data_IF_206890822224
#
_entry.id   IF_206890822224
#
_cell.length_a   1.000
_cell.length_b   1.000
_cell.length_c   1.000
_cell.angle_alpha   90.00
_cell.angle_beta   90.00
_cell.angle_gamma   90.00
#
_symmetry.space_group_name_H-M   'P 1'
#
loop_
_entity.id
_entity.type
_entity.pdbx_description
1 polymer ?
#
# COMPACT_ATOMS: atom_id res chain seq x y z
N UNK A 1 40.08 15.90 -27.00
CA UNK A 1 39.99 15.22 -26.07
C UNK A 1 38.40 15.09 -25.53
N UNK A 2 37.42 14.54 -26.31
CA UNK A 2 36.00 14.95 -25.75
C UNK A 2 35.72 14.12 -24.88
N UNK A 3 35.52 14.86 -23.63
CA UNK A 3 34.80 14.56 -22.28
C UNK A 3 33.68 13.54 -22.75
N UNK A 4 33.41 12.52 -22.33
CA UNK A 4 32.44 11.54 -22.55
C UNK A 4 31.28 11.51 -21.72
N UNK A 5 30.32 12.54 -21.74
CA UNK A 5 29.04 12.87 -21.07
C UNK A 5 27.98 11.88 -20.92
N UNK A 6 28.43 11.32 -19.67
CA UNK A 6 27.88 9.84 -18.88
C UNK A 6 26.26 10.54 -19.01
N UNK A 7 25.45 10.47 -19.52
CA UNK A 7 24.12 10.60 -19.41
C UNK A 7 23.42 9.62 -18.18
N UNK A 8 23.46 9.87 -16.89
CA UNK A 8 23.13 9.38 -15.55
C UNK A 8 21.61 8.60 -16.37
N UNK A 9 21.24 7.54 -16.05
CA UNK A 9 19.66 7.15 -16.52
C UNK A 9 18.64 7.37 -15.51
N UNK A 10 18.16 7.82 -15.46
CA UNK A 10 17.15 8.17 -14.50
C UNK A 10 16.62 6.83 -13.85
N UNK A 11 15.99 5.79 -14.10
CA UNK A 11 16.18 4.63 -13.52
C UNK A 11 17.07 4.40 -12.79
N UNK A 12 18.25 4.68 -12.57
CA UNK A 12 19.26 3.90 -11.42
C UNK A 12 19.49 5.11 -10.61
N UNK A 13 18.79 6.30 -11.12
CA UNK A 13 18.65 7.64 -10.08
C UNK A 13 17.77 7.64 -8.85
N UNK A 14 16.31 7.19 -9.61
CA UNK A 14 15.48 6.70 -9.05
C UNK A 14 15.66 5.40 -7.75
N UNK A 15 16.00 4.59 -8.20
CA UNK A 15 16.83 3.36 -7.63
C UNK A 15 17.72 3.95 -6.29
N UNK A 16 18.19 4.84 -6.56
CA UNK A 16 19.15 5.32 -5.40
C UNK A 16 18.44 6.05 -4.47
N UNK A 17 17.25 7.09 -5.41
CA UNK A 17 16.64 7.95 -4.50
C UNK A 17 15.38 6.91 -3.47
N UNK A 18 14.90 6.31 -4.06
CA UNK A 18 13.91 5.51 -3.56
C UNK A 18 14.22 5.11 -1.96
N UNK A 19 15.44 4.17 -1.72
CA UNK A 19 16.15 3.60 -0.58
C UNK A 19 16.22 4.48 0.60
N UNK A 20 16.60 5.80 0.00
CA UNK A 20 16.18 6.98 0.92
C UNK A 20 15.06 7.92 1.16
N UNK A 21 14.11 7.44 0.64
CA UNK A 21 12.38 8.10 1.03
C UNK A 21 11.59 7.47 1.99
N UNK A 22 10.61 7.84 2.87
CA UNK A 22 10.01 7.61 3.90
C UNK A 22 8.68 7.03 2.87
N UNK A 23 7.96 5.93 2.92
CA UNK A 23 6.71 5.63 2.16
C UNK A 23 5.34 6.98 2.04
N UNK A 24 5.53 7.85 2.59
CA UNK A 24 4.87 9.11 2.52
C UNK A 24 5.64 10.15 1.34
N UNK A 25 7.35 10.04 1.27
CA UNK A 25 7.24 10.88 0.18
C UNK A 25 8.04 9.93 -0.99
N UNK A 26 7.76 8.70 -0.99
CA UNK A 26 7.77 7.88 -2.06
C UNK A 26 6.14 8.00 -2.76
N UNK A 27 4.95 8.39 -2.22
CA UNK A 27 3.90 8.19 -2.62
C UNK A 27 3.74 9.73 -3.36
N UNK A 28 4.15 10.79 -2.64
CA UNK A 28 4.47 12.28 -3.13
C UNK A 28 4.61 11.94 -4.67
N UNK A 29 6.39 11.63 -4.54
CA UNK A 29 7.08 11.47 -5.94
C UNK A 29 6.24 10.52 -7.10
N UNK A 30 5.10 9.80 -6.62
CA UNK A 30 4.12 9.19 -7.80
C UNK A 30 3.10 9.71 -7.67
N UNK A 31 3.22 10.76 -7.38
CA UNK A 31 2.16 12.08 -8.46
C UNK A 31 2.52 13.01 -8.96
N UNK A 32 3.92 13.34 -8.83
CA UNK A 32 4.83 13.97 -9.46
C UNK A 32 4.45 13.49 -11.21
N UNK A 33 4.85 12.59 -11.91
CA UNK A 33 4.24 12.57 -13.32
C UNK A 33 4.51 11.25 -13.46
N UNK A 34 3.96 11.01 -14.71
CA UNK A 34 3.54 9.22 -15.34
C UNK A 34 4.75 8.57 -15.10
N UNK A 35 6.27 9.39 -15.38
CA UNK A 35 7.35 8.27 -14.92
C UNK A 35 7.80 8.32 -13.92
N UNK A 36 7.55 9.05 -13.52
CA UNK A 36 7.51 8.47 -11.61
C UNK A 36 6.94 8.01 -11.12
N UNK A 37 5.77 7.70 -11.55
CA UNK A 37 4.81 7.05 -11.06
C UNK A 37 5.54 5.48 -11.48
N UNK A 38 5.48 5.45 -12.82
CA UNK A 38 6.30 4.14 -13.15
C UNK A 38 7.43 3.42 -12.01
N UNK A 39 8.15 4.39 -11.94
CA UNK A 39 9.35 3.67 -11.19
C UNK A 39 9.54 4.03 -9.73
N UNK A 40 8.66 4.99 -9.25
CA UNK A 40 8.44 4.74 -7.86
C UNK A 40 7.20 3.66 -7.10
N UNK A 41 6.05 3.33 -7.99
CA UNK A 41 5.24 2.47 -7.94
C UNK A 41 5.71 1.01 -7.27
N UNK A 42 7.02 0.22 -7.94
CA UNK A 42 6.89 -1.06 -7.15
C UNK A 42 8.28 -0.84 -6.53
N UNK A 43 8.59 0.20 -5.66
CA UNK A 43 9.39 0.81 -4.49
C UNK A 43 8.29 1.41 -3.64
N UNK A 44 7.73 1.68 -3.63
CA UNK A 44 6.58 2.21 -3.10
C UNK A 44 6.03 1.12 -2.64
N UNK A 45 5.46 0.31 -2.70
CA UNK A 45 4.54 -1.22 -2.55
C UNK A 45 5.79 -2.29 -1.95
N UNK A 46 6.78 -2.36 -2.20
CA UNK A 46 7.79 -3.28 -1.69
C UNK A 46 7.77 -3.64 -0.75
N UNK A 47 7.18 -2.90 0.39
CA UNK A 47 7.36 -3.63 1.88
C UNK A 47 6.00 -2.51 2.06
N UNK A 48 5.11 -3.11 2.56
CA UNK A 48 3.83 -3.36 3.72
C UNK A 48 4.10 -3.25 5.19
N UNK A 49 4.09 -1.99 5.49
CA UNK A 49 3.84 -2.10 6.84
C UNK A 49 2.88 -1.41 7.76
N UNK A 50 1.42 -2.03 8.20
CA UNK A 50 0.22 -1.26 9.07
C UNK A 50 0.55 -1.16 10.23
N UNK A 51 1.94 -1.39 10.87
CA UNK A 51 1.79 -1.55 12.28
C UNK A 51 2.12 0.04 12.85
N UNK A 52 2.86 0.72 11.83
CA UNK A 52 2.93 2.29 11.86
C UNK A 52 1.74 3.28 11.36
N UNK A 53 0.59 2.37 11.67
CA UNK A 53 -0.13 3.71 10.99
C UNK A 53 -0.12 4.41 10.12
N UNK A 54 1.45 3.96 9.18
CA UNK A 54 1.77 4.89 7.97
C UNK A 54 0.92 5.13 6.79
N UNK A 55 0.45 3.79 6.58
CA UNK A 55 -0.53 3.74 4.90
C UNK A 55 -1.86 3.89 5.51
N UNK A 56 -2.33 3.97 6.32
CA UNK A 56 -3.75 4.77 6.95
C UNK A 56 -3.54 6.21 6.89
N UNK A 57 -2.35 7.11 7.45
CA UNK A 57 -2.39 8.35 7.24
C UNK A 57 -2.34 9.10 5.79
N UNK A 58 -0.93 7.59 5.26
CA UNK A 58 -0.91 8.44 3.61
C UNK A 58 -1.96 8.41 3.00
N UNK A 59 -2.77 7.17 2.61
CA UNK A 59 -4.17 7.06 2.16
C UNK A 59 -5.26 8.24 2.69
N UNK A 60 -5.40 8.51 3.92
CA UNK A 60 -6.31 8.98 4.47
C UNK A 60 -5.92 10.90 3.90
N UNK A 61 -4.35 10.95 3.61
CA UNK A 61 -4.59 12.42 3.39
C UNK A 61 -4.84 12.47 2.19
N UNK A 62 -5.17 11.55 0.78
CA UNK A 62 -4.83 11.64 0.23
C UNK A 62 -6.18 11.67 -0.42
N UNK A 63 -7.37 10.76 -0.34
CA UNK A 63 -8.57 10.47 -0.21
C UNK A 63 -9.34 11.91 0.27
N UNK A 64 -8.36 12.73 1.41
CA UNK A 64 -9.01 14.32 1.78
C UNK A 64 -8.61 14.98 1.04
N UNK A 65 -8.13 15.39 0.16
CA UNK A 65 -7.22 16.16 -0.79
C UNK A 65 -8.76 16.46 -1.88
N UNK A 66 -9.56 17.88 -1.72
CA UNK A 66 -10.58 18.59 -2.25
C UNK A 66 -10.11 18.49 -3.63
N UNK A 67 -8.69 18.45 -4.46
CA UNK A 67 -8.54 18.08 -5.79
C UNK A 67 -8.50 17.19 -6.38
N UNK A 68 -9.03 16.33 -5.58
CA UNK A 68 -9.28 14.79 -6.43
C UNK A 68 -10.77 14.35 -6.00
N UNK A 69 -11.51 14.91 -6.96
CA UNK A 69 -13.47 14.73 -6.79
C UNK A 69 -13.71 13.11 -6.61
N UNK A 70 -12.79 12.43 -7.52
CA UNK A 70 -12.91 10.87 -7.98
C UNK A 70 -12.79 10.68 -7.04
N UNK A 71 -11.68 10.86 -6.18
CA UNK A 71 -11.27 10.31 -4.61
C UNK A 71 -12.08 10.04 -3.36
N UNK A 72 -12.46 11.56 -3.32
CA UNK A 72 -13.63 11.85 -2.21
C UNK A 72 -15.01 10.75 -2.28
N UNK A 73 -15.61 10.91 -3.48
CA UNK A 73 -16.70 9.42 -3.64
C UNK A 73 -16.42 8.49 -2.73
N UNK A 74 -15.33 7.70 -3.06
CA UNK A 74 -14.94 6.28 -2.54
C UNK A 74 -14.47 6.08 -1.24
N UNK A 75 -13.96 7.01 -0.56
CA UNK A 75 -13.84 7.22 0.77
C UNK A 75 -14.50 7.80 1.80
N UNK A 76 -15.51 9.07 1.70
CA UNK A 76 -16.67 9.93 2.38
C UNK A 76 -17.19 8.99 3.04
N UNK A 77 -17.34 7.75 2.70
CA UNK A 77 -18.18 7.01 3.60
C UNK A 77 -17.45 5.52 3.90
N UNK A 78 -16.12 5.91 4.53
CA UNK A 78 -15.38 4.65 5.14
C UNK A 78 -14.34 5.11 5.97
N UNK A 79 -14.62 5.84 7.18
CA UNK A 79 -14.08 6.00 7.85
C UNK A 79 -13.81 4.79 8.60
N UNK A 80 -12.69 4.46 9.15
CA UNK A 80 -12.72 3.07 9.97
C UNK A 80 -13.25 3.00 11.60
N UNK A 81 -14.14 3.86 12.02
CA UNK A 81 -14.79 4.41 13.68
C UNK A 81 -15.35 3.03 13.51
N UNK A 82 -16.07 2.11 12.43
CA UNK A 82 -16.66 1.10 12.94
C UNK A 82 -16.55 -0.10 11.86
N UNK A 83 -15.98 -1.26 12.30
CA UNK A 83 -15.35 -2.41 12.01
C UNK A 83 -16.19 -3.07 11.25
N UNK A 84 -17.32 -2.39 10.52
CA UNK A 84 -18.41 -3.37 10.03
C UNK A 84 -19.28 -3.11 8.89
N UNK A 85 -18.42 -2.31 7.62
CA UNK A 85 -18.41 -1.45 6.49
C UNK A 85 -17.65 -2.57 5.63
N UNK A 86 -18.58 -3.01 4.89
CA UNK A 86 -18.00 -3.93 3.77
C UNK A 86 -16.90 -2.88 2.49
N UNK A 87 -16.85 -2.09 3.27
CA UNK A 87 -16.38 -1.23 2.07
C UNK A 87 -14.63 -0.88 2.20
N UNK A 88 -14.36 -0.98 3.62
CA UNK A 88 -13.11 -1.46 3.64
C UNK A 88 -12.15 -2.71 3.28
N UNK A 89 -12.71 -3.44 3.60
CA UNK A 89 -12.40 -4.87 3.00
C UNK A 89 -12.09 -4.78 1.12
N UNK A 90 -13.13 -4.48 0.60
CA UNK A 90 -12.97 -4.18 -0.63
C UNK A 90 -11.92 -3.59 -1.13
N UNK A 91 -11.87 -2.10 -0.35
CA UNK A 91 -9.98 -1.57 -0.81
C UNK A 91 -8.91 -2.12 -1.13
N UNK A 92 -8.93 -2.81 0.21
CA UNK A 92 -7.68 -3.81 0.42
C UNK A 92 -7.59 -4.56 -0.19
N UNK A 93 -8.64 -5.50 -0.80
CA UNK A 93 -8.39 -6.42 -2.02
C UNK A 93 -7.86 -5.79 -3.31
N UNK A 94 -8.74 -4.53 -3.87
CA UNK A 94 -8.19 -3.74 -4.76
C UNK A 94 -6.92 -3.46 -4.67
N UNK A 95 -6.08 -2.96 -3.99
CA UNK A 95 -4.73 -2.68 -3.49
C UNK A 95 -3.89 -3.66 -3.77
N UNK A 96 -4.19 -5.07 -2.82
CA UNK A 96 -3.70 -6.06 -3.57
C UNK A 96 -3.60 -6.62 -4.82
N UNK A 97 -4.61 -6.51 -4.84
CA UNK A 97 -5.10 -7.63 -6.69
C UNK A 97 -4.09 -6.53 -7.61
N UNK A 98 -4.32 -5.06 -7.47
CA UNK A 98 -3.14 -4.17 -8.75
C UNK A 98 -1.93 -4.08 -8.01
N UNK A 99 -1.32 -4.53 -7.03
CA UNK A 99 0.05 -4.11 -6.63
C UNK A 99 0.55 -5.48 -5.76
N UNK A 100 -0.41 -6.16 -5.54
CA UNK A 100 0.31 -7.31 -4.79
C UNK A 100 2.01 -8.34 -5.46
N UNK A 101 1.68 -7.75 -6.82
CA UNK A 101 3.07 -8.66 -7.50
C UNK A 101 4.21 -7.37 -7.15
N UNK A 102 4.09 -6.46 -6.81
CA UNK A 102 5.11 -5.52 -6.30
C UNK A 102 5.50 -6.16 -4.84
N UNK A 103 4.34 -6.74 -3.87
CA UNK A 103 5.39 -6.62 -2.36
C UNK A 103 6.11 -7.78 -2.70
N UNK A 104 7.09 -7.53 -1.17
CA UNK A 104 8.19 -8.54 -1.00
C UNK A 104 8.24 -8.68 0.56
N UNK A 105 7.76 -7.76 1.21
CA UNK A 105 7.95 -7.71 2.73
C UNK A 105 6.66 -7.38 3.38
N UNK A 106 5.42 -7.87 3.84
CA UNK A 106 4.70 -7.76 4.64
C UNK A 106 4.66 -7.67 5.74
N UNK A 107 4.23 -6.82 7.08
CA UNK A 107 3.99 -6.58 8.26
C UNK A 107 2.59 -6.28 8.45
N UNK A 108 2.11 -7.43 8.92
CA UNK A 108 0.42 -7.11 8.92
C UNK A 108 0.04 -7.32 10.78
N UNK A 109 -0.85 -6.75 10.64
CA UNK A 109 -1.41 -6.46 12.21
C UNK A 109 -3.05 -6.46 12.01
N UNK A 110 -3.48 -6.21 10.93
CA UNK A 110 -4.59 -5.49 10.67
C UNK A 110 -5.23 -6.90 9.97
N UNK A 111 -6.30 -7.46 10.60
CA UNK A 111 -6.74 -8.83 10.04
C UNK A 111 -7.40 -8.99 8.95
N UNK A 112 -8.11 -7.61 8.21
CA UNK A 112 -8.35 -6.95 7.27
C UNK A 112 -7.53 -7.34 5.91
N UNK A 113 -6.43 -6.87 6.41
CA UNK A 113 -5.31 -6.69 5.29
C UNK A 113 -4.65 -7.96 5.11
N UNK A 114 -4.71 -9.13 5.97
CA UNK A 114 -4.24 -10.56 6.05
C UNK A 114 -5.26 -11.53 5.23
N UNK A 115 -6.63 -10.92 5.04
CA UNK A 115 -7.66 -11.64 4.30
C UNK A 115 -7.40 -11.61 3.05
N UNK A 116 -7.42 -9.97 2.71
CA UNK A 116 -7.35 -9.43 1.42
C UNK A 116 -5.59 -9.92 0.91
N UNK A 117 -4.80 -10.00 1.55
CA UNK A 117 -3.35 -10.40 0.88
C UNK A 117 -3.70 -12.43 0.77
N UNK A 118 -4.52 -12.94 1.37
CA UNK A 118 -4.36 -14.31 1.54
C UNK A 118 -5.82 -14.84 0.11
N UNK A 119 -6.80 -13.96 0.41
CA UNK A 119 -7.69 -14.03 -1.07
C UNK A 119 -7.00 -13.48 -1.98
N UNK A 120 -6.06 -12.35 -2.13
CA UNK A 120 -5.81 -12.13 -4.04
C UNK A 120 -5.00 -12.67 -4.39
N UNK A 121 -4.41 -13.59 -3.81
CA UNK A 121 -3.26 -15.01 -4.49
C UNK A 121 -1.76 -14.13 -5.46
N UNK A 122 -2.11 -12.74 -5.25
CA UNK A 122 -0.83 -12.36 -6.61
C UNK A 122 0.41 -11.41 -5.61
N UNK A 123 0.43 -11.96 -4.50
CA UNK A 123 1.83 -11.81 -4.08
C UNK A 123 2.66 -12.67 -3.67
N UNK A 124 2.88 -12.71 -5.31
CA UNK A 124 3.89 -13.90 -5.87
C UNK A 124 5.54 -14.05 -5.43
N UNK A 125 5.80 -12.49 -5.22
CA UNK A 125 7.61 -12.09 -4.83
C UNK A 125 7.57 -11.71 -3.65
N UNK A 126 6.27 -12.40 -2.60
CA UNK A 126 6.64 -12.51 -1.15
C UNK A 126 8.34 -12.99 -0.76
N UNK A 127 8.74 -12.55 0.22
CA UNK A 127 10.22 -13.02 0.59
C UNK A 127 9.87 -12.61 2.04
N UNK A 128 9.09 -11.85 3.03
CA UNK A 128 9.26 -11.94 4.06
C UNK A 128 7.83 -11.53 4.85
N UNK A 129 7.18 -12.38 5.59
CA UNK A 129 5.54 -12.12 6.36
C UNK A 129 5.86 -12.30 6.99
N UNK A 130 5.60 -11.13 8.61
CA UNK A 130 5.65 -10.94 9.99
C UNK A 130 4.10 -10.55 9.97
N UNK A 131 3.16 -11.28 11.18
CA UNK A 131 2.12 -11.33 11.38
C UNK A 131 2.17 -11.21 12.64
N UNK A 132 1.37 -10.05 13.23
CA UNK A 132 1.47 -9.48 14.84
C UNK A 132 -0.12 -9.51 14.91
N UNK A 133 -0.95 -10.42 15.24
CA UNK A 133 -1.93 -10.41 15.21
C UNK A 133 -2.83 -10.65 16.89
N UNK A 134 -1.24 -9.68 17.66
CA UNK A 134 -1.47 -9.52 19.41
C UNK A 134 -2.87 -8.49 19.56
N UNK A 135 -3.49 -7.66 18.44
CA UNK A 135 -4.55 -6.46 18.73
C UNK A 135 -5.92 -7.06 18.51
N UNK A 136 -6.67 -8.02 19.52
CA UNK A 136 -7.48 -8.28 18.91
C UNK A 136 -8.07 -8.91 20.11
N UNK A 137 -7.02 -8.49 21.77
CA UNK A 137 -7.64 -9.30 22.66
C UNK A 137 -9.45 -8.98 23.75
N UNK A 138 -9.96 -7.78 22.71
CA UNK A 138 -10.98 -7.17 23.30
C UNK A 138 -12.09 -7.58 22.74
N UNK A 139 -12.61 -8.02 21.74
CA UNK A 139 -13.90 -8.59 20.24
C UNK A 139 -13.71 -9.60 19.87
N UNK A 140 -14.91 -10.35 20.42
CA UNK A 140 -15.04 -11.81 20.04
C UNK A 140 -15.41 -11.71 18.58
N UNK A 141 -14.49 -11.70 18.14
CA UNK A 141 -14.07 -12.13 16.08
C UNK A 141 -14.62 -13.28 15.64
N UNK A 142 -16.16 -13.84 15.77
CA UNK A 142 -16.86 -14.65 15.24
C UNK A 142 -16.49 -14.92 13.96
N UNK A 143 -15.67 -15.62 13.57
CA UNK A 143 -15.15 -16.29 12.09
C UNK A 143 -16.12 -17.29 12.23
N UNK A 144 -17.37 -16.75 10.93
CA UNK A 144 -18.51 -17.66 10.40
C UNK A 144 -17.27 -18.03 9.21
N UNK A 145 -16.82 -19.14 8.99
CA UNK A 145 -16.53 -19.77 7.71
C UNK A 145 -17.73 -19.83 7.07
N UNK A 146 -18.32 -19.35 5.97
CA UNK A 146 -19.46 -20.05 4.93
C UNK A 146 -18.76 -20.88 3.98
N UNK A 147 -18.40 -22.07 4.03
CA UNK A 147 -18.41 -22.92 3.17
C UNK A 147 -19.51 -22.36 1.86
N UNK A 148 -18.59 -22.49 0.70
CA UNK A 148 -19.69 -22.61 -0.38
C UNK A 148 -19.40 -24.12 -0.90
#
# INVERSE_FOLDING_TARGET
MFACSKTIDIQELVELLASHLSPADLFACVQVNSLWNRNFIPKLWHTIDDSLQSWEKILSSYYNDPEHPDARSELSKSTPSSIADDKGDDWARRIFAKYGHHIKRLKLQWVILVDAASTSGVCINLRELELDLECSKGENLYWRRKSR
#
